data_IF_472152227576
#
_entry.id   IF_472152227576
#
_cell.length_a   1.000
_cell.length_b   1.000
_cell.length_c   1.000
_cell.angle_alpha   90.00
_cell.angle_beta   90.00
_cell.angle_gamma   90.00
#
_symmetry.space_group_name_H-M   'P 1'
#
loop_
_entity.id
_entity.type
_entity.pdbx_description
1 polymer ?
#
# COMPACT_ATOMS: atom_id res chain seq x y z
N UNK A 1 16.68 -15.00 26.77
CA UNK A 1 16.50 -13.48 26.39
C UNK A 1 16.27 -13.32 25.33
N UNK A 2 15.10 -12.61 25.34
CA UNK A 2 14.11 -12.46 23.91
C UNK A 2 15.16 -11.73 23.13
N UNK A 3 15.17 -12.43 21.85
CA UNK A 3 16.43 -11.22 20.88
C UNK A 3 15.31 -10.51 20.10
N UNK A 4 15.04 -9.24 20.03
CA UNK A 4 14.41 -8.39 19.29
C UNK A 4 15.16 -8.08 17.70
N UNK A 5 14.63 -8.28 16.75
CA UNK A 5 15.19 -7.82 15.43
C UNK A 5 14.61 -6.55 14.46
N UNK A 6 14.75 -6.16 13.69
CA UNK A 6 14.44 -4.94 13.00
C UNK A 6 13.30 -6.08 11.51
N UNK A 7 12.26 -5.73 11.87
CA UNK A 7 11.30 -6.19 10.63
C UNK A 7 10.36 -4.89 8.89
N UNK A 8 11.63 -5.33 7.85
CA UNK A 8 10.45 -4.52 6.85
C UNK A 8 9.30 -4.64 7.00
N UNK A 9 8.52 -3.92 7.21
CA UNK A 9 6.53 -4.37 6.90
C UNK A 9 7.05 -3.55 5.75
N UNK A 10 6.18 -4.03 4.45
CA UNK A 10 5.45 -3.18 3.76
C UNK A 10 3.65 -2.64 3.78
N UNK A 11 2.94 -2.01 3.59
CA UNK A 11 1.78 -1.72 3.91
C UNK A 11 1.82 -1.37 2.28
N UNK A 12 0.39 -1.64 1.20
CA UNK A 12 0.19 -1.79 -0.12
C UNK A 12 -1.10 -0.91 0.26
N UNK A 13 -1.49 -0.35 -0.30
CA UNK A 13 -2.68 0.40 0.16
C UNK A 13 -3.19 1.00 -1.24
N UNK A 14 -4.17 0.55 -1.77
CA UNK A 14 -5.14 0.39 -3.18
C UNK A 14 -6.17 0.57 -2.80
N UNK A 15 -6.92 1.46 -3.52
CA UNK A 15 -8.16 2.07 -3.91
C UNK A 15 -8.80 0.68 -4.81
N UNK A 16 -9.83 0.63 -3.89
CA UNK A 16 -10.91 -0.40 -4.32
C UNK A 16 -11.42 -0.48 -6.05
N UNK A 17 -11.15 -2.01 -6.24
CA UNK A 17 -11.25 -1.86 -7.99
C UNK A 17 -12.75 -1.53 -8.37
N UNK A 18 -13.67 -1.21 -7.73
CA UNK A 18 -15.28 -0.89 -8.25
C UNK A 18 -15.22 1.07 -7.47
N UNK A 19 -14.03 1.69 -7.18
CA UNK A 19 -14.28 2.83 -7.04
C UNK A 19 -13.49 3.65 -8.21
N UNK A 20 -13.31 4.94 -8.45
CA UNK A 20 -12.52 5.79 -9.43
C UNK A 20 -10.87 5.81 -8.94
N UNK A 21 -9.79 6.07 -9.72
CA UNK A 21 -9.07 6.51 -9.07
C UNK A 21 -8.29 7.79 -10.05
N UNK A 22 -9.15 8.95 -9.43
CA UNK A 22 -8.90 10.47 -10.05
C UNK A 22 -7.03 10.52 -10.58
N UNK A 23 -6.26 10.06 -9.69
CA UNK A 23 -4.58 10.33 -10.40
C UNK A 23 -4.28 9.09 -11.22
N UNK A 24 -5.30 8.29 -11.97
CA UNK A 24 -4.94 6.79 -12.25
C UNK A 24 -5.82 7.93 -13.69
N UNK A 25 -6.86 8.10 -13.66
CA UNK A 25 -7.42 8.79 -14.81
C UNK A 25 -6.41 9.86 -15.53
N UNK A 26 -6.45 10.61 -14.29
CA UNK A 26 -5.19 11.86 -14.84
C UNK A 26 -4.02 11.42 -15.93
N UNK A 27 -3.76 10.61 -15.18
CA UNK A 27 -2.50 9.90 -15.35
C UNK A 27 -2.18 9.62 -17.10
N UNK A 28 -3.48 8.98 -17.33
CA UNK A 28 -4.19 7.98 -18.22
C UNK A 28 -4.36 9.19 -19.80
N UNK A 29 -5.45 9.85 -18.86
CA UNK A 29 -5.93 11.20 -19.82
C UNK A 29 -5.13 11.74 -20.52
N UNK A 30 -4.26 12.39 -19.63
CA UNK A 30 -3.59 13.79 -19.64
C UNK A 30 -2.43 12.92 -20.45
N UNK A 31 -1.52 12.10 -19.78
CA UNK A 31 -0.04 12.02 -20.29
C UNK A 31 0.07 10.93 -20.82
N UNK A 32 -0.65 9.83 -21.01
CA UNK A 32 -0.23 8.71 -21.84
C UNK A 32 -1.33 8.66 -22.95
N UNK A 33 -2.53 9.06 -23.06
CA UNK A 33 -3.25 8.84 -24.17
C UNK A 33 -3.18 10.14 -24.82
N UNK A 34 -2.50 11.36 -24.56
CA UNK A 34 -2.09 12.52 -25.37
C UNK A 34 -0.71 12.04 -25.55
N UNK A 35 0.06 10.80 -25.58
CA UNK A 35 1.21 10.92 -26.12
C UNK A 35 1.26 9.90 -27.10
N UNK A 36 0.19 9.03 -27.44
CA UNK A 36 -0.06 8.25 -28.73
C UNK A 36 0.66 6.74 -27.55
N UNK A 37 0.09 6.83 -26.10
CA UNK A 37 0.01 5.29 -25.75
C UNK A 37 -1.30 4.89 -25.52
N UNK A 38 -1.83 4.46 -26.60
CA UNK A 38 -3.33 4.74 -26.78
C UNK A 38 -3.12 3.07 -26.20
N UNK A 39 -2.62 2.26 -26.21
CA UNK A 39 -2.38 0.84 -25.80
C UNK A 39 -3.07 0.63 -24.39
N UNK A 40 -2.69 1.53 -23.50
CA UNK A 40 -2.99 1.48 -21.73
C UNK A 40 -4.13 1.91 -21.61
N UNK A 41 -4.34 1.02 -21.38
CA UNK A 41 -6.66 0.84 -21.46
C UNK A 41 -7.01 1.30 -19.60
N UNK A 42 -6.00 1.39 -18.93
CA UNK A 42 -6.41 1.92 -17.21
C UNK A 42 -4.89 2.21 -16.57
N UNK A 43 -5.33 2.93 -15.56
CA UNK A 43 -3.67 3.47 -14.75
C UNK A 43 -5.05 3.44 -13.25
N UNK A 44 -3.88 2.83 -12.36
CA UNK A 44 -4.28 2.54 -11.08
C UNK A 44 -3.06 3.43 -10.17
N UNK A 45 -3.30 4.69 -9.41
CA UNK A 45 -2.29 4.55 -8.40
C UNK A 45 -2.75 4.27 -7.34
N UNK A 46 -1.61 3.66 -6.54
CA UNK A 46 -1.62 3.15 -5.02
C UNK A 46 -0.31 3.70 -4.05
N UNK A 47 -0.37 3.38 -2.75
CA UNK A 47 0.48 4.22 -1.88
C UNK A 47 1.05 2.78 -1.24
N UNK A 48 2.44 3.09 -1.26
CA UNK A 48 3.40 1.82 -0.31
C UNK A 48 4.10 2.61 0.44
N UNK A 49 3.64 2.07 1.85
CA UNK A 49 4.37 2.62 3.32
C UNK A 49 5.32 1.39 3.45
N UNK A 50 6.80 1.87 4.28
CA UNK A 50 7.18 1.42 4.31
C UNK A 50 7.68 1.32 5.91
N UNK A 51 7.58 0.38 6.83
CA UNK A 51 7.92 0.44 8.47
C UNK A 51 8.85 -0.83 8.57
N UNK A 52 10.01 -0.09 9.58
CA UNK A 52 10.94 -1.29 10.38
C UNK A 52 10.55 -1.12 11.47
N UNK A 53 10.22 -1.84 11.78
CA UNK A 53 9.85 -2.51 13.12
C UNK A 53 10.44 -3.19 14.09
N UNK A 54 10.91 -2.54 15.15
CA UNK A 54 11.22 -3.89 16.10
C UNK A 54 10.27 -5.18 16.48
N UNK A 55 10.60 -6.18 16.45
CA UNK A 55 9.93 -7.57 16.78
C UNK A 55 11.11 -8.72 17.15
N UNK A 56 9.90 -9.70 17.97
CA UNK A 56 10.52 -10.79 18.01
C UNK A 56 10.99 -12.02 16.82
N UNK A 57 9.89 -11.72 15.92
CA UNK A 57 9.83 -12.62 14.92
C UNK A 57 8.65 -11.83 13.70
N UNK A 58 8.91 -12.06 12.48
CA UNK A 58 8.00 -12.04 11.32
C UNK A 58 7.04 -11.09 11.68
N UNK A 59 6.01 -12.52 12.39
CA UNK A 59 4.54 -12.69 12.65
C UNK A 59 4.39 -11.75 13.80
N UNK A 60 4.94 -11.53 14.64
CA UNK A 60 5.05 -10.20 15.35
C UNK A 60 5.37 -8.85 14.35
N UNK A 61 5.99 -8.53 13.93
CA UNK A 61 6.55 -7.54 13.20
C UNK A 61 4.76 -7.20 12.64
N UNK A 62 4.25 -8.20 11.76
CA UNK A 62 3.42 -7.69 10.88
C UNK A 62 2.40 -7.61 11.60
N UNK A 63 1.92 -8.16 13.18
CA UNK A 63 0.53 -7.64 13.88
C UNK A 63 0.96 -6.56 14.24
N UNK A 64 2.02 -5.85 15.13
CA UNK A 64 2.47 -4.84 15.13
C UNK A 64 1.65 -3.67 14.08
N UNK A 65 2.09 -3.73 12.75
CA UNK A 65 2.18 -3.02 11.41
C UNK A 65 0.66 -3.08 11.23
N UNK A 66 -0.32 -4.09 11.76
CA UNK A 66 -1.81 -4.29 11.47
C UNK A 66 -2.12 -3.26 12.80
N UNK A 67 -1.95 -3.57 13.66
CA UNK A 67 -2.16 -2.66 14.99
C UNK A 67 -2.14 -1.10 14.32
N UNK A 68 -0.67 -0.64 14.12
CA UNK A 68 -0.40 0.78 13.42
C UNK A 68 -1.34 1.36 12.91
N UNK A 69 -1.77 0.48 11.54
CA UNK A 69 -2.70 0.37 10.41
C UNK A 69 -4.03 1.33 11.04
N UNK A 70 -4.38 0.24 11.98
CA UNK A 70 -5.98 0.35 12.33
C UNK A 70 -6.26 1.42 13.43
N UNK A 71 -5.25 1.95 14.10
CA UNK A 71 -4.81 2.66 14.92
C UNK A 71 -4.74 4.41 14.40
N UNK A 72 -4.29 4.42 13.22
CA UNK A 72 -3.92 5.49 12.94
C UNK A 72 -4.24 5.91 11.87
N UNK A 73 -5.50 5.03 11.25
CA UNK A 73 -5.77 5.27 9.93
C UNK A 73 -5.41 6.10 9.17
N UNK A 74 -4.41 4.75 8.79
CA UNK A 74 -3.26 5.21 7.32
C UNK A 74 -3.96 5.25 6.05
N UNK A 75 -5.24 4.44 6.16
CA UNK A 75 -5.88 4.58 4.80
C UNK A 75 -7.26 4.06 5.69
N UNK A 76 -8.38 4.21 4.54
CA UNK A 76 -10.09 4.57 4.23
C UNK A 76 -10.09 3.16 3.71
N UNK A 77 -10.80 2.06 4.93
CA UNK A 77 -11.29 0.94 4.56
C UNK A 77 -12.58 0.88 3.77
N UNK A 78 -13.00 1.82 3.97
CA UNK A 78 -14.32 2.29 3.22
C UNK A 78 -13.73 2.11 1.22
N UNK A 79 -12.93 2.63 1.51
CA UNK A 79 -12.26 3.26 0.00
C UNK A 79 -11.28 2.04 -0.81
N UNK A 80 -10.41 2.20 0.44
CA UNK A 80 -9.18 1.12 0.22
C UNK A 80 -8.85 0.28 0.70
N UNK A 81 -7.86 -0.83 0.10
CA UNK A 81 -7.77 -2.30 0.95
C UNK A 81 -6.14 -1.85 1.10
N UNK A 82 -5.70 -3.05 1.98
CA UNK A 82 -4.45 -2.41 2.81
C UNK A 82 -3.54 -4.37 2.71
N UNK A 83 -2.70 -4.45 1.45
CA UNK A 83 -1.92 -5.61 1.76
C UNK A 83 -0.49 -5.73 2.70
N UNK A 84 -0.29 -6.38 3.38
CA UNK A 84 0.89 -6.50 4.58
C UNK A 84 1.71 -7.61 4.12
N UNK A 85 2.77 -6.79 3.54
CA UNK A 85 3.70 -7.86 3.41
C UNK A 85 4.75 -7.76 4.70
N UNK A 86 5.61 -9.44 4.38
CA UNK A 86 6.85 -8.73 5.34
C UNK A 86 8.45 -9.26 5.26
N UNK A 87 9.55 -8.45 4.82
CA UNK A 87 10.69 -9.03 4.62
C UNK A 87 11.50 -9.18 5.69
N UNK A 88 12.52 -10.13 5.79
CA UNK A 88 13.54 -10.20 6.63
C UNK A 88 14.58 -8.98 6.53
#
# INVERSE_FOLDING_TARGET
MATVSEFKIDLLISPKPELRNPEGETILQDLLLRNNFDYVTSVSVSKLIQLIIKAENLEDAKNKALIICDELRLYNPLVSSCIIRGTD
#
